data_IF_525341736720
#
_entry.id   IF_525341736720
#
_cell.length_a   1.000
_cell.length_b   1.000
_cell.length_c   1.000
_cell.angle_alpha   90.00
_cell.angle_beta   90.00
_cell.angle_gamma   90.00
#
_symmetry.space_group_name_H-M   'P 1'
#
loop_
_entity.id
_entity.type
_entity.pdbx_description
1 polymer ?
#
# COMPACT_ATOMS: atom_id res chain seq x y z
N UNK A 1 9.62 5.47 -14.79
CA UNK A 1 9.72 4.74 -13.58
C UNK A 1 9.53 3.38 -13.71
N UNK A 2 10.33 2.64 -12.60
CA UNK A 2 10.17 1.34 -12.46
C UNK A 2 9.03 1.11 -11.33
N UNK A 3 8.67 0.18 -11.15
CA UNK A 3 8.64 -1.28 -12.13
C UNK A 3 7.61 -0.44 -13.62
N UNK A 4 8.55 -1.16 -14.57
CA UNK A 4 7.70 -1.40 -15.81
C UNK A 4 7.77 -3.07 -16.30
N UNK A 5 6.72 -3.57 -17.23
CA UNK A 5 6.24 -5.06 -18.07
C UNK A 5 6.62 -4.06 -19.54
N UNK A 6 7.36 -5.10 -20.27
CA UNK A 6 7.94 -4.61 -21.60
C UNK A 6 6.97 -6.10 -22.15
N UNK A 7 5.99 -6.33 -23.24
CA UNK A 7 5.78 -7.44 -23.97
C UNK A 7 6.63 -7.24 -24.94
N UNK A 8 6.67 -8.72 -25.83
CA UNK A 8 7.04 -9.18 -26.98
C UNK A 8 6.64 -7.98 -27.78
N UNK A 9 5.71 -7.33 -28.22
CA UNK A 9 5.67 -6.58 -29.20
C UNK A 9 5.88 -5.35 -29.01
N UNK A 10 6.61 -4.72 -28.00
CA UNK A 10 6.99 -3.72 -27.47
C UNK A 10 5.80 -2.92 -26.74
N UNK A 11 4.83 -3.52 -26.24
CA UNK A 11 3.99 -2.36 -25.66
C UNK A 11 4.56 -2.12 -24.26
N UNK A 12 4.21 -1.31 -23.63
CA UNK A 12 5.31 -1.50 -22.06
C UNK A 12 3.82 -0.93 -20.75
N UNK A 13 3.58 -1.56 -19.82
CA UNK A 13 2.75 -1.40 -19.20
C UNK A 13 3.48 -1.26 -17.74
N UNK A 14 3.27 0.55 -17.47
CA UNK A 14 3.40 0.83 -15.58
C UNK A 14 2.97 0.49 -14.84
N UNK A 15 3.28 0.90 -13.69
CA UNK A 15 2.21 1.19 -12.26
C UNK A 15 1.99 -0.43 -11.74
N UNK A 16 2.65 -0.81 -10.76
CA UNK A 16 2.61 -1.75 -9.73
C UNK A 16 1.20 -2.53 -10.13
N UNK A 17 0.08 -2.17 -9.71
CA UNK A 17 -1.38 -2.71 -9.92
C UNK A 17 -1.69 -3.01 -11.15
N UNK A 18 -1.35 -1.57 -12.04
CA UNK A 18 -1.92 -2.44 -13.78
C UNK A 18 -0.54 -3.69 -14.34
N UNK A 19 0.53 -3.66 -13.69
CA UNK A 19 0.94 -4.94 -14.06
C UNK A 19 0.52 -6.48 -13.69
N UNK A 20 0.26 -6.18 -12.07
CA UNK A 20 -0.44 -6.79 -11.61
C UNK A 20 -1.44 -7.33 -11.80
N UNK A 21 -2.84 -6.06 -12.65
CA UNK A 21 -3.81 -6.77 -12.89
C UNK A 21 -3.41 -7.80 -14.13
N UNK A 22 -2.60 -7.56 -15.41
CA UNK A 22 -2.11 -7.80 -16.43
C UNK A 22 -1.85 -9.20 -16.33
N UNK A 23 -1.13 -9.54 -15.17
CA UNK A 23 -0.67 -10.60 -14.91
C UNK A 23 -1.64 -11.62 -14.32
N UNK A 24 -2.74 -11.22 -13.69
CA UNK A 24 -3.61 -11.93 -13.51
C UNK A 24 -4.61 -12.11 -14.60
N UNK A 25 -5.04 -11.29 -15.47
CA UNK A 25 -5.49 -12.11 -16.24
C UNK A 25 -5.09 -13.11 -17.32
N UNK A 26 -3.64 -13.25 -17.59
CA UNK A 26 -2.94 -14.36 -17.50
C UNK A 26 -2.84 -15.38 -16.72
N UNK A 27 -2.96 -15.31 -15.42
CA UNK A 27 -3.05 -16.48 -14.27
C UNK A 27 -3.70 -16.28 -13.22
N UNK A 28 -5.23 -16.50 -13.65
CA UNK A 28 -6.15 -15.86 -12.88
C UNK A 28 -6.17 -16.76 -11.50
N UNK A 29 -5.39 -17.53 -10.81
CA UNK A 29 -4.86 -18.17 -9.76
C UNK A 29 -4.23 -17.96 -9.05
N UNK A 30 -3.91 -17.86 -7.81
CA UNK A 30 -4.56 -16.88 -7.36
C UNK A 30 -5.69 -15.70 -7.15
N UNK A 31 -6.80 -15.64 -7.34
CA UNK A 31 -7.32 -14.26 -7.23
C UNK A 31 -7.51 -13.43 -6.66
N UNK A 32 -6.69 -12.22 -7.06
CA UNK A 32 -6.46 -11.27 -6.04
C UNK A 32 -7.15 -9.97 -6.41
N UNK A 33 -7.68 -9.70 -7.49
CA UNK A 33 -8.71 -8.62 -7.97
C UNK A 33 -9.90 -8.75 -7.65
N UNK A 34 -10.32 -10.27 -7.27
CA UNK A 34 -11.79 -11.03 -7.28
C UNK A 34 -12.34 -11.93 -8.76
N UNK A 35 -13.66 -12.26 -8.49
CA UNK A 35 -13.85 -13.40 -9.48
C UNK A 35 -15.02 -12.76 -10.42
N UNK A 36 -15.75 -12.23 -9.41
CA UNK A 36 -17.09 -11.14 -9.93
C UNK A 36 -17.13 -9.72 -9.76
N UNK A 37 -18.12 -9.32 -10.44
CA UNK A 37 -18.49 -7.84 -10.32
C UNK A 37 -18.55 -7.34 -9.11
N UNK A 38 -19.14 -7.93 -7.89
CA UNK A 38 -19.15 -7.31 -6.43
C UNK A 38 -17.79 -7.67 -5.98
N UNK A 39 -17.01 -8.61 -6.16
CA UNK A 39 -15.70 -8.45 -5.55
C UNK A 39 -14.75 -7.58 -6.20
N UNK A 40 -14.38 -7.62 -7.38
CA UNK A 40 -13.71 -6.70 -8.13
C UNK A 40 -14.21 -4.90 -7.68
N UNK A 41 -14.96 -4.48 -7.38
CA UNK A 41 -15.68 -3.32 -7.43
C UNK A 41 -15.28 -3.49 -5.90
N UNK A 42 -15.23 -4.35 -4.55
CA UNK A 42 -15.13 -3.89 -3.81
C UNK A 42 -13.48 -3.86 -3.33
N UNK A 43 -12.48 -4.82 -3.91
CA UNK A 43 -11.11 -5.12 -4.05
C UNK A 43 -10.75 -3.84 -4.30
N UNK A 44 -11.43 -3.15 -5.52
CA UNK A 44 -10.94 -1.87 -6.32
C UNK A 44 -11.28 -0.63 -5.18
N UNK A 45 -12.22 -0.73 -4.21
CA UNK A 45 -12.65 0.13 -3.08
C UNK A 45 -12.01 0.74 -2.32
N UNK A 46 -10.99 -0.57 -1.90
CA UNK A 46 -10.73 -0.71 -1.07
C UNK A 46 -8.79 -0.64 -1.10
N UNK A 47 -8.67 -0.87 -2.17
CA UNK A 47 -7.18 -0.98 -2.88
C UNK A 47 -6.91 0.82 -3.27
N UNK A 48 -8.00 1.20 -3.50
CA UNK A 48 -8.04 3.16 -3.90
C UNK A 48 -7.98 3.52 -2.51
N UNK A 49 -8.57 3.28 -1.32
CA UNK A 49 -8.73 3.87 0.20
C UNK A 49 -7.48 3.48 0.78
N UNK A 50 -6.59 2.43 0.22
CA UNK A 50 -5.32 2.30 0.76
C UNK A 50 -4.40 3.22 0.24
N UNK A 51 -4.35 2.91 -0.90
CA UNK A 51 -3.44 4.34 -2.02
C UNK A 51 -3.60 5.79 -1.49
N UNK A 52 -4.59 6.15 -1.45
CA UNK A 52 -4.97 7.51 -1.19
C UNK A 52 -4.80 8.27 0.30
N UNK A 53 -5.20 7.10 1.22
CA UNK A 53 -5.41 7.07 2.53
C UNK A 53 -4.34 6.87 3.17
N UNK A 54 -3.44 5.80 2.79
CA UNK A 54 -2.23 4.96 3.57
C UNK A 54 -1.33 5.11 2.68
N UNK A 55 -0.95 4.75 1.66
CA UNK A 55 0.36 4.68 0.86
C UNK A 55 0.81 6.04 0.47
N UNK A 56 0.24 7.02 -0.39
CA UNK A 56 0.52 7.81 -0.21
C UNK A 56 0.73 8.87 0.38
N UNK A 57 -0.23 9.08 1.66
CA UNK A 57 0.65 9.84 2.87
C UNK A 57 1.51 9.50 3.70
N UNK A 58 2.28 8.01 3.48
CA UNK A 58 3.24 7.30 3.87
C UNK A 58 4.41 7.56 3.16
N UNK A 59 4.29 7.17 1.93
CA UNK A 59 5.52 7.79 0.78
C UNK A 59 6.03 9.08 0.85
N UNK A 60 4.89 9.84 0.88
CA UNK A 60 5.30 11.47 1.40
C UNK A 60 5.85 11.89 2.23
N UNK A 61 5.19 11.46 3.43
CA UNK A 61 5.88 11.53 5.04
C UNK A 61 7.52 10.61 4.62
N UNK A 62 7.70 9.81 4.59
CA UNK A 62 8.92 9.56 3.94
C UNK A 62 10.03 9.56 3.74
N UNK A 63 9.72 10.32 2.29
CA UNK A 63 10.50 11.41 1.14
C UNK A 63 10.56 12.69 1.64
N UNK A 64 9.89 13.06 2.71
CA UNK A 64 10.23 14.52 3.30
C UNK A 64 10.70 14.28 4.72
N UNK A 65 10.78 13.26 5.35
CA UNK A 65 11.30 13.06 6.70
C UNK A 65 13.23 12.37 6.25
N UNK A 66 13.51 11.50 5.68
CA UNK A 66 14.69 10.98 5.34
C UNK A 66 15.86 11.49 4.71
N UNK A 67 17.12 11.99 4.42
CA UNK A 67 17.95 12.71 4.08
C UNK A 67 18.33 12.11 2.62
N UNK A 68 18.22 10.89 2.34
CA UNK A 68 18.27 10.07 1.48
C UNK A 68 17.97 10.72 0.32
N UNK A 69 16.46 11.38 0.31
CA UNK A 69 15.51 11.57 -0.47
C UNK A 69 15.65 13.24 -0.69
N UNK A 70 16.77 13.57 -0.23
CA UNK A 70 16.45 15.09 -0.54
C UNK A 70 16.72 15.55 -2.07
N UNK A 71 15.92 16.12 -2.81
CA UNK A 71 15.60 16.50 -4.21
C UNK A 71 14.98 15.46 -4.89
N UNK A 72 14.61 14.49 -3.79
CA UNK A 72 13.53 13.24 -4.64
C UNK A 72 12.18 12.71 -3.95
N UNK A 73 11.71 14.31 -3.45
CA UNK A 73 10.70 14.10 -2.91
C UNK A 73 9.56 13.70 -3.97
N UNK A 74 9.70 13.67 -4.86
CA UNK A 74 8.61 13.51 -5.97
C UNK A 74 9.24 11.91 -6.52
N UNK A 75 8.02 11.08 -6.62
CA UNK A 75 8.33 9.67 -6.64
C UNK A 75 8.79 9.82 -8.26
N UNK A 76 9.94 9.06 -8.58
CA UNK A 76 10.03 8.76 -10.19
C UNK A 76 11.05 9.90 -11.12
N UNK A 77 11.23 10.72 -9.97
CA UNK A 77 11.91 12.13 -10.67
C UNK A 77 13.01 12.87 -9.62
N UNK A 78 14.25 13.23 -10.05
CA UNK A 78 14.52 14.64 -9.26
C UNK A 78 13.76 16.08 -9.57
N UNK A 79 13.56 16.70 -8.22
CA UNK A 79 13.11 18.23 -8.63
C UNK A 79 14.11 18.92 -7.48
N UNK A 80 14.24 20.18 -7.57
CA UNK A 80 14.34 21.25 -6.56
C UNK A 80 13.37 21.72 -5.55
N UNK A 81 12.31 20.87 -5.37
CA UNK A 81 11.60 20.92 -4.03
C UNK A 81 12.24 20.89 -2.73
N UNK A 82 12.12 21.56 -1.75
CA UNK A 82 12.40 20.73 -0.40
C UNK A 82 11.88 19.97 0.41
N UNK A 83 12.60 19.37 1.15
CA UNK A 83 11.52 18.50 2.18
C UNK A 83 10.72 19.44 3.16
N UNK A 84 9.78 19.07 3.59
CA UNK A 84 9.37 19.71 4.02
C UNK A 84 8.57 18.93 5.50
N UNK A 85 8.81 19.67 6.75
CA UNK A 85 7.98 18.88 8.08
C UNK A 85 7.05 18.63 8.15
N UNK A 86 6.13 19.76 7.19
CA UNK A 86 4.67 19.95 7.50
C UNK A 86 3.85 18.72 6.59
N UNK A 87 4.57 18.58 5.86
CA UNK A 87 4.14 17.51 4.86
C UNK A 87 4.39 15.83 5.71
N UNK A 88 5.91 15.92 6.00
CA UNK A 88 5.62 14.84 7.11
C UNK A 88 4.59 14.56 8.38
N UNK A 89 4.18 15.91 9.20
CA UNK A 89 3.05 16.06 10.28
C UNK A 89 1.60 15.43 9.50
N UNK A 90 1.32 16.13 8.68
CA UNK A 90 -0.06 15.72 7.91
C UNK A 90 0.14 14.52 6.80
N UNK A 91 0.94 13.54 7.18
CA UNK A 91 1.04 12.25 6.87
C UNK A 91 0.55 11.72 7.48
N UNK A 92 1.59 11.70 8.53
CA UNK A 92 1.34 10.99 10.33
C UNK A 92 -0.04 11.21 10.58
N UNK A 93 -0.89 12.53 10.52
CA UNK A 93 -2.37 12.33 11.10
C UNK A 93 -3.30 11.74 9.99
N UNK A 94 -2.65 11.81 8.49
CA UNK A 94 -3.73 10.78 7.64
C UNK A 94 -3.84 9.02 7.66
N UNK A 95 -2.36 8.95 8.28
CA UNK A 95 -1.89 7.56 8.76
C UNK A 95 -3.17 6.95 10.20
N UNK A 96 -2.70 7.94 10.96
CA UNK A 96 -3.50 7.74 12.13
C UNK A 96 -5.03 7.81 11.88
N UNK A 97 -5.87 8.71 11.07
CA UNK A 97 -7.48 8.87 10.80
C UNK A 97 -7.51 7.21 10.06
N UNK A 98 -6.48 6.92 9.03
CA UNK A 98 -6.93 5.86 8.20
C UNK A 98 -7.06 4.44 9.20
N UNK A 99 -5.71 4.03 9.63
CA UNK A 99 -5.95 3.29 10.75
C UNK A 99 -6.78 3.02 11.70
N UNK A 100 -7.55 4.49 12.14
CA UNK A 100 -8.57 4.26 13.15
C UNK A 100 -9.94 3.55 12.74
N UNK A 101 -10.05 3.91 11.12
CA UNK A 101 -11.00 3.41 10.71
C UNK A 101 -10.48 1.55 10.02
N UNK A 102 -9.67 1.52 10.17
CA UNK A 102 -9.12 0.27 9.00
C UNK A 102 -9.52 -0.89 10.31
N UNK A 103 -8.77 -0.39 11.99
CA UNK A 103 -8.12 -1.70 12.57
C UNK A 103 -9.98 -1.85 13.26
N UNK A 104 -10.80 -1.04 13.36
CA UNK A 104 -11.81 -2.05 13.65
C UNK A 104 -12.94 -2.89 12.83
N UNK A 105 -12.44 -2.35 11.36
CA UNK A 105 -13.17 -3.37 10.14
C UNK A 105 -12.16 -4.16 10.16
N UNK A 106 -10.79 -4.97 10.54
CA UNK A 106 -10.51 -5.97 10.59
C UNK A 106 -10.35 -6.91 12.00
N UNK A 107 -11.29 -6.10 12.72
CA UNK A 107 -11.78 -6.72 13.65
C UNK A 107 -12.62 -8.12 12.89
N UNK A 108 -13.47 -7.68 12.34
CA UNK A 108 -14.60 -8.66 11.44
C UNK A 108 -14.25 -9.40 10.30
N UNK A 109 -13.13 -8.66 9.64
CA UNK A 109 -12.55 -9.43 8.98
C UNK A 109 -10.73 -10.07 8.32
N UNK A 110 -10.74 -10.86 7.99
CA UNK A 110 -9.29 -11.45 8.38
C UNK A 110 -8.56 -10.58 7.20
N UNK A 111 -9.12 -10.10 6.20
CA UNK A 111 -7.85 -9.27 5.05
C UNK A 111 -9.14 -7.78 4.62
N UNK A 112 -8.16 -6.57 4.04
CA UNK A 112 -8.71 -5.35 4.02
C UNK A 112 -9.97 -5.76 3.21
N UNK A 113 -10.21 -6.38 1.91
CA UNK A 113 -11.64 -6.27 1.24
C UNK A 113 -12.05 -7.73 1.51
N UNK A 114 -12.62 -8.02 3.08
CA UNK A 114 -12.97 -9.40 3.73
C UNK A 114 -12.53 -10.67 3.87
N UNK A 115 -12.74 -11.85 3.61
CA UNK A 115 -12.04 -12.81 4.04
C UNK A 115 -11.12 -13.93 3.35
N UNK A 116 -10.66 -13.35 2.04
CA UNK A 116 -9.72 -13.34 1.31
C UNK A 116 -8.23 -12.31 1.04
N UNK A 117 -7.42 -12.81 1.43
CA UNK A 117 -6.22 -11.84 0.63
C UNK A 117 -6.52 -11.30 -0.70
N UNK A 118 -6.12 -10.21 -0.63
CA UNK A 118 -6.21 -9.16 -2.18
C UNK A 118 -5.46 -8.22 -2.52
N UNK A 119 -5.54 -7.95 -3.79
CA UNK A 119 -4.39 -6.54 -3.63
C UNK A 119 -4.09 -5.61 -2.96
N UNK A 120 -5.02 -5.08 -2.62
CA UNK A 120 -5.40 -4.13 -1.40
C UNK A 120 -4.65 -4.41 0.11
N UNK A 121 -4.81 -5.91 0.46
CA UNK A 121 -3.61 -6.44 1.49
C UNK A 121 -2.29 -6.02 0.84
N UNK A 122 -1.78 -6.57 0.10
CA UNK A 122 -0.14 -5.82 -0.31
C UNK A 122 0.07 -4.46 -0.36
N UNK A 123 -1.16 -3.93 -1.12
CA UNK A 123 -1.10 -2.22 -1.25
C UNK A 123 -0.49 -1.82 0.50
N UNK A 124 -1.59 -2.53 0.76
CA UNK A 124 -1.42 -1.62 2.59
C UNK A 124 -0.24 -2.38 3.34
N UNK A 125 -0.25 -3.92 3.52
CA UNK A 125 1.24 -4.28 3.77
C UNK A 125 2.54 -2.75 3.68
N UNK A 126 3.31 -2.44 2.42
CA UNK A 126 3.76 -1.72 2.26
C UNK A 126 3.74 -0.45 2.68
N UNK A 127 2.56 0.22 2.88
CA UNK A 127 2.32 1.09 3.19
C UNK A 127 2.30 1.87 4.76
N UNK A 128 1.98 0.28 5.70
CA UNK A 128 1.88 0.07 7.00
C UNK A 128 3.79 0.01 7.05
N UNK A 129 4.68 -0.95 6.24
CA UNK A 129 6.01 -0.84 6.34
C UNK A 129 6.61 0.37 6.75
N UNK A 130 6.31 1.50 6.11
CA UNK A 130 6.80 2.70 5.77
C UNK A 130 6.33 3.59 7.18
N UNK A 131 4.76 3.06 7.43
CA UNK A 131 4.76 3.88 8.86
C UNK A 131 5.37 3.54 9.70
N UNK A 132 5.91 2.22 9.53
CA UNK A 132 6.96 1.97 11.33
C UNK A 132 7.80 2.77 11.46
N UNK A 133 8.44 3.36 10.33
CA UNK A 133 9.40 4.29 10.42
C UNK A 133 9.24 5.62 11.08
N UNK A 134 7.87 6.02 11.18
CA UNK A 134 7.77 6.98 11.89
C UNK A 134 7.35 6.65 12.71
N UNK A 135 7.52 5.52 13.93
CA UNK A 135 7.86 4.99 15.31
C UNK A 135 6.03 5.31 15.89
N UNK A 136 5.31 4.64 14.56
CA UNK A 136 3.63 4.81 14.86
C UNK A 136 3.60 3.43 15.97
N UNK A 137 2.89 3.32 17.21
CA UNK A 137 2.39 2.16 17.88
C UNK A 137 1.25 1.55 17.39
N UNK A 138 2.00 0.77 16.31
CA UNK A 138 1.03 -0.14 16.35
C UNK A 138 -0.09 -1.00 16.87
N UNK A 139 0.96 -1.54 17.88
CA UNK A 139 0.63 -2.81 18.40
C UNK A 139 -0.10 -2.31 19.75
N UNK A 140 -0.10 -0.99 20.37
CA UNK A 140 -0.35 -0.72 21.46
C UNK A 140 -2.05 0.60 21.06
N UNK A 141 -2.11 0.77 19.65
CA UNK A 141 -3.23 2.06 19.50
C UNK A 141 -3.94 0.95 18.31
N UNK A 142 -3.94 -0.14 17.45
CA UNK A 142 -4.19 -0.73 16.45
C UNK A 142 -4.20 -2.20 16.19
N UNK A 143 -4.92 -2.65 17.30
CA UNK A 143 -4.18 -4.08 17.50
C UNK A 143 -4.78 -5.32 16.61
N UNK A 144 -5.85 -4.38 15.76
CA UNK A 144 -6.26 -5.46 14.50
C UNK A 144 -5.41 -5.31 13.37
N UNK A 145 -4.71 -4.49 12.76
CA UNK A 145 -3.88 -4.00 11.96
C UNK A 145 -2.62 -4.77 12.49
N UNK A 146 -2.15 -4.40 13.51
CA UNK A 146 -0.61 -5.19 14.28
C UNK A 146 -1.21 -6.71 14.11
N UNK A 147 -2.11 -7.46 14.38
CA UNK A 147 -2.26 -8.83 14.21
C UNK A 147 -2.50 -9.31 12.65
N UNK A 148 -3.10 -8.40 11.52
CA UNK A 148 -3.16 -8.55 10.44
C UNK A 148 -1.58 -8.31 9.70
N UNK A 149 -0.77 -7.20 10.15
CA UNK A 149 0.42 -7.20 9.80
C UNK A 149 1.63 -8.57 10.09
N UNK A 150 1.58 -8.85 11.07
CA UNK A 150 2.09 -10.16 11.77
C UNK A 150 1.94 -11.15 10.71
N UNK A 151 0.39 -11.78 10.74
CA UNK A 151 0.18 -12.91 9.74
C UNK A 151 0.48 -12.49 8.32
N UNK A 152 0.33 -11.21 7.90
CA UNK A 152 0.93 -11.12 6.52
C UNK A 152 2.79 -11.26 6.27
N UNK A 153 3.49 -10.59 7.73
CA UNK A 153 4.70 -10.98 7.32
C UNK A 153 5.18 -12.05 7.35
N UNK A 154 4.78 -13.25 8.06
CA UNK A 154 5.13 -14.82 7.40
C UNK A 154 4.91 -15.75 7.00
N UNK A 155 4.59 -14.49 5.43
CA UNK A 155 3.88 -15.12 4.20
C UNK A 155 5.45 -15.79 3.58
N UNK A 156 6.08 -16.36 3.33
CA UNK A 156 7.64 -16.42 2.07
C UNK A 156 7.69 -15.40 0.83
N UNK A 157 6.70 -14.72 0.56
CA UNK A 157 6.83 -13.48 -0.78
C UNK A 157 6.97 -12.25 0.07
N UNK A 158 7.55 -12.42 1.54
CA UNK A 158 7.69 -11.00 1.96
C UNK A 158 8.98 -11.19 2.89
N UNK A 159 9.37 -12.28 2.58
CA UNK A 159 11.33 -12.50 2.90
C UNK A 159 11.87 -12.44 1.87
N UNK A 160 11.76 -11.63 0.85
CA UNK A 160 12.46 -11.95 -0.67
C UNK A 160 12.85 -9.95 -0.54
#
# INVERSE_FOLDING_TARGET
>A
CVPFLELEDGTVIAESISICRYLEELHPEPSFFGRDAIQRATIDMWNRRVELDDFYPALHATRNSIPMFKGRVVPGTRTDIEQSPAVVQRGKEMLNIFFGRLDPHLSDNAFIAGAKLSIADITCFFATNMANAFEMDLAGQFRNIHRWHQEFSTRPSTEA
#
